data_IF_704013385304
#
_entry.id   IF_704013385304
#
_cell.length_a   1.000
_cell.length_b   1.000
_cell.length_c   1.000
_cell.angle_alpha   90.00
_cell.angle_beta   90.00
_cell.angle_gamma   90.00
#
_symmetry.space_group_name_H-M   'P 1'
#
loop_
_entity.id
_entity.type
_entity.pdbx_description
1 polymer ?
#
# COMPACT_ATOMS: atom_id res chain seq x y z
N UNK A 1 -11.19 8.61 8.20
CA UNK A 1 -9.73 8.84 7.84
C UNK A 1 -9.27 10.18 7.21
N UNK A 2 -8.35 10.71 7.25
CA UNK A 2 -7.72 12.05 6.28
C UNK A 2 -7.04 11.44 5.22
N UNK A 3 -6.54 12.37 3.86
CA UNK A 3 -5.85 11.87 3.08
C UNK A 3 -4.27 11.30 3.50
N UNK A 4 -3.77 12.07 4.38
CA UNK A 4 -2.68 11.81 5.32
C UNK A 4 -2.68 10.58 5.87
N UNK A 5 -3.96 10.07 6.20
CA UNK A 5 -3.51 8.36 7.03
C UNK A 5 -3.71 7.59 5.23
N UNK A 6 -4.24 7.75 4.69
CA UNK A 6 -4.52 7.36 3.31
C UNK A 6 -3.27 6.86 3.39
N UNK A 7 -2.54 8.11 2.67
CA UNK A 7 -1.10 7.69 2.62
C UNK A 7 0.07 6.97 3.57
N UNK A 8 -0.28 7.09 4.49
CA UNK A 8 0.57 6.38 5.50
C UNK A 8 0.33 5.07 5.34
N UNK A 9 -0.47 4.87 4.91
CA UNK A 9 -1.53 3.45 5.43
C UNK A 9 -0.13 2.65 4.09
N UNK A 10 -0.35 3.19 2.65
CA UNK A 10 -0.05 3.04 1.69
C UNK A 10 1.42 2.74 1.61
N UNK A 11 2.52 3.85 1.83
CA UNK A 11 3.84 3.90 2.30
C UNK A 11 3.80 2.90 3.39
N UNK A 12 3.21 2.45 3.97
CA UNK A 12 3.47 1.00 4.88
C UNK A 12 3.10 -0.24 3.91
N UNK A 13 2.24 -0.06 3.14
CA UNK A 13 1.47 -1.22 2.62
C UNK A 13 3.52 -1.66 1.41
N UNK A 14 3.96 -0.61 0.61
CA UNK A 14 4.63 -0.37 -0.23
C UNK A 14 5.97 -0.82 0.53
N UNK A 15 6.60 -0.26 1.64
CA UNK A 15 7.01 -0.79 2.36
C UNK A 15 7.42 -1.88 2.14
N UNK A 16 6.21 -3.13 3.25
CA UNK A 16 5.76 -3.99 3.45
C UNK A 16 6.28 -5.35 2.45
N UNK A 17 5.65 -4.64 0.88
CA UNK A 17 5.91 -5.37 -0.51
C UNK A 17 7.29 -5.36 -0.74
N UNK A 18 7.94 -4.13 -1.02
CA UNK A 18 9.56 -4.31 -0.85
C UNK A 18 10.17 -5.02 -0.03
N UNK A 19 9.74 -5.27 1.47
CA UNK A 19 10.52 -6.28 2.10
C UNK A 19 10.27 -7.51 1.64
N UNK A 20 9.18 -7.99 1.22
CA UNK A 20 9.23 -9.15 0.71
C UNK A 20 9.54 -9.98 -0.10
N UNK A 21 10.03 -8.68 -1.37
CA UNK A 21 10.80 -8.66 -2.87
C UNK A 21 11.90 -8.74 -2.09
N UNK A 22 12.78 -8.76 -1.18
CA UNK A 22 14.38 -8.91 -0.97
C UNK A 22 14.22 -10.01 -0.03
N UNK A 23 13.12 -10.61 0.08
CA UNK A 23 13.24 -12.22 1.52
C UNK A 23 12.68 -13.17 0.18
N UNK A 24 12.68 -12.73 -0.91
CA UNK A 24 12.29 -13.86 -2.40
C UNK A 24 11.05 -14.48 -1.68
N UNK A 25 10.12 -14.07 -0.39
CA UNK A 25 8.77 -14.30 -0.63
C UNK A 25 7.75 -14.56 -1.19
N UNK A 26 7.03 -16.10 -1.64
CA UNK A 26 6.46 -15.81 -2.61
C UNK A 26 4.90 -15.82 -2.25
N UNK A 27 4.50 -14.66 -1.54
CA UNK A 27 3.31 -14.22 -1.33
C UNK A 27 2.61 -12.85 -1.89
N UNK A 28 3.00 -13.07 -3.04
CA UNK A 28 2.29 -11.87 -3.97
C UNK A 28 0.72 -12.43 -4.02
N UNK A 29 -0.19 -12.96 -4.10
CA UNK A 29 -0.68 -13.19 -4.04
C UNK A 29 -2.11 -12.69 -3.17
N UNK A 30 -1.00 -13.59 -1.62
CA UNK A 30 -1.93 -13.10 -0.50
C UNK A 30 -1.32 -11.38 0.15
N UNK A 31 -0.19 -11.18 -0.53
CA UNK A 31 -0.34 -9.76 -0.22
C UNK A 31 -1.39 -9.11 -1.44
N UNK A 32 -1.79 -8.99 -2.52
CA UNK A 32 -2.55 -8.75 -3.52
C UNK A 32 -3.83 -8.62 -2.47
N UNK A 33 -4.33 -9.78 -2.14
CA UNK A 33 -5.62 -9.55 -0.97
C UNK A 33 -5.26 -8.43 -0.21
N UNK A 34 -4.84 -9.34 0.37
CA UNK A 34 -4.69 -8.01 1.75
C UNK A 34 -4.84 -6.51 1.20
N UNK A 35 -4.31 -6.12 0.08
CA UNK A 35 -4.51 -4.86 -0.19
C UNK A 35 -5.72 -4.55 -0.71
N UNK A 36 -6.22 -5.55 -1.44
CA UNK A 36 -7.57 -5.26 -1.79
C UNK A 36 -8.69 -5.42 -0.53
N UNK A 37 -8.94 -6.02 0.39
CA UNK A 37 -9.57 -5.72 1.12
C UNK A 37 -9.05 -4.62 2.31
N UNK A 38 -7.98 -3.97 2.01
CA UNK A 38 -8.03 -2.73 2.82
C UNK A 38 -8.52 -1.36 2.19
N UNK A 39 -8.56 -1.48 0.59
CA UNK A 39 -9.00 -0.72 -0.52
C UNK A 39 -10.63 -0.59 -0.20
N UNK A 40 -11.07 -2.02 0.39
CA UNK A 40 -12.76 -1.98 0.34
C UNK A 40 -13.01 -1.47 1.57
N UNK A 41 -12.08 -1.74 2.61
CA UNK A 41 -11.94 -1.03 3.90
C UNK A 41 -12.37 0.89 4.09
N UNK A 42 -11.33 0.95 3.47
CA UNK A 42 -10.93 2.78 3.10
C UNK A 42 -12.06 3.03 2.39
N UNK A 43 -12.54 2.19 1.06
CA UNK A 43 -13.81 2.93 0.20
C UNK A 43 -15.28 2.87 1.11
N UNK A 44 -15.40 1.79 2.32
CA UNK A 44 -16.32 2.30 3.30
C UNK A 44 -16.79 3.11 3.74
N UNK A 45 -15.40 3.40 4.65
CA UNK A 45 -14.84 4.57 5.53
C UNK A 45 -15.30 5.45 5.00
N UNK A 46 -14.62 5.91 3.25
CA UNK A 46 -14.37 7.12 3.32
C UNK A 46 -14.93 6.97 0.95
N UNK A 47 -16.53 7.36 1.16
CA UNK A 47 -16.99 7.39 -0.20
C UNK A 47 -15.47 7.64 -0.89
N UNK A 48 -14.90 8.78 -0.53
CA UNK A 48 -14.10 9.65 -1.50
C UNK A 48 -13.12 8.99 -1.73
N UNK A 49 -12.65 8.37 -1.05
CA UNK A 49 -11.72 7.07 -1.12
C UNK A 49 -11.21 6.91 -3.12
N UNK A 50 -10.17 7.04 -3.45
CA UNK A 50 -9.45 6.93 -4.26
C UNK A 50 -8.43 5.52 -4.55
N UNK A 51 -9.25 4.79 -5.05
CA UNK A 51 -8.48 3.06 -5.07
C UNK A 51 -7.28 3.51 -6.05
N UNK A 52 -7.53 4.08 -6.84
CA UNK A 52 -6.25 3.80 -7.80
C UNK A 52 -4.86 5.03 -7.11
N UNK A 53 -5.16 6.33 -7.09
CA UNK A 53 -4.08 6.76 -6.48
C UNK A 53 -3.34 5.96 -5.04
N UNK A 54 -4.22 5.44 -4.10
CA UNK A 54 -3.53 4.47 -3.02
C UNK A 54 -3.12 3.29 -4.04
N UNK A 55 -3.30 2.83 -4.92
CA UNK A 55 -2.48 2.23 -5.57
C UNK A 55 -0.94 2.82 -6.20
N UNK A 56 -1.14 3.95 -6.87
CA UNK A 56 -0.10 4.47 -6.83
C UNK A 56 0.81 4.68 -5.76
N UNK A 57 0.43 4.97 -4.99
CA UNK A 57 0.90 5.30 -3.45
C UNK A 57 1.90 4.26 -3.03
N UNK A 58 1.30 3.36 -3.05
CA UNK A 58 1.75 1.67 -2.72
C UNK A 58 3.23 1.42 -3.70
N UNK A 59 2.78 2.30 -5.12
CA UNK A 59 3.74 1.30 -5.83
C UNK A 59 5.09 1.87 -5.66
N UNK A 60 4.73 3.96 -5.65
CA UNK A 60 5.94 4.92 -5.31
C UNK A 60 6.77 4.25 -3.83
N UNK A 61 6.08 3.37 -3.12
CA UNK A 61 6.61 3.40 -1.38
C UNK A 61 7.22 1.84 -1.81
N UNK A 62 6.86 1.50 -2.95
CA UNK A 62 7.71 -0.03 -3.03
C UNK A 62 9.63 0.06 -3.32
N UNK A 63 8.94 1.32 -4.79
CA UNK A 63 10.27 1.67 -5.60
C UNK A 63 11.46 2.51 -4.61
N UNK A 64 10.59 3.25 -3.50
CA UNK A 64 11.29 3.94 -2.31
C UNK A 64 11.83 3.31 -1.22
N UNK A 65 11.25 1.94 -1.29
CA UNK A 65 11.26 1.05 0.31
C UNK A 65 12.33 1.13 1.54
N UNK A 66 13.01 0.93 0.33
CA UNK A 66 14.44 1.16 1.51
C UNK A 66 15.78 2.36 1.49
N UNK A 67 14.46 3.19 0.86
CA UNK A 67 15.11 4.38 0.73
C UNK A 67 14.40 6.01 1.35
N UNK A 68 13.53 5.75 2.62
CA UNK A 68 12.77 6.37 2.99
C UNK A 68 13.21 7.83 2.88
N UNK A 69 14.43 7.91 3.11
CA UNK A 69 14.50 9.62 3.29
C UNK A 69 14.58 10.36 1.82
N UNK A 70 14.41 9.81 1.14
CA UNK A 70 14.60 10.28 -0.63
C UNK A 70 13.35 11.24 -0.47
#
# INVERSE_FOLDING_TARGET
MTSKDFKKLADSLGIFQHYLFLNDDDITDEFQNLVDSIKHICKSANPRFDAEVFDQAIYLAFHNGSNPKS
#
